data_IF_855498676350
#
_entry.id   IF_855498676350
#
_cell.length_a   1.000
_cell.length_b   1.000
_cell.length_c   1.000
_cell.angle_alpha   90.00
_cell.angle_beta   90.00
_cell.angle_gamma   90.00
#
_symmetry.space_group_name_H-M   'P 1'
#
loop_
_entity.id
_entity.type
_entity.pdbx_description
1 polymer ?
#
# COMPACT_ATOMS: atom_id res chain seq x y z
N UNK A 1 9.11 -2.75 11.93
CA UNK A 1 9.34 -1.50 11.23
C UNK A 1 8.21 -0.92 10.59
N UNK A 2 7.31 -1.45 9.79
CA UNK A 2 5.60 -1.39 8.75
C UNK A 2 5.18 -1.06 10.07
N UNK A 3 4.58 -1.85 10.76
CA UNK A 3 3.64 -2.01 11.95
C UNK A 3 3.52 -1.19 12.90
N UNK A 4 5.21 -0.49 13.40
CA UNK A 4 5.29 0.38 13.77
C UNK A 4 5.69 1.63 13.53
N UNK A 5 6.49 1.96 12.35
CA UNK A 5 6.63 3.54 12.07
C UNK A 5 5.38 3.97 10.87
N UNK A 6 5.38 2.63 9.53
CA UNK A 6 5.12 3.36 8.80
C UNK A 6 3.14 3.98 8.91
N UNK A 7 2.71 2.47 9.52
CA UNK A 7 1.19 2.66 9.86
C UNK A 7 1.06 4.06 10.91
N UNK A 8 2.03 4.91 11.39
CA UNK A 8 2.02 5.77 12.59
C UNK A 8 2.06 7.05 11.28
N UNK A 9 2.34 7.28 10.77
CA UNK A 9 2.72 8.70 9.36
C UNK A 9 1.80 9.39 9.64
N UNK A 10 0.05 9.00 9.36
CA UNK A 10 -0.89 9.95 9.09
C UNK A 10 -1.08 10.62 10.91
N UNK A 11 -1.44 9.42 11.56
CA UNK A 11 -1.38 9.64 13.10
C UNK A 11 -0.71 10.78 13.59
N UNK A 12 0.99 10.88 12.80
CA UNK A 12 1.71 11.78 13.74
C UNK A 12 1.74 13.18 13.14
N UNK A 13 1.68 13.27 12.29
CA UNK A 13 0.77 14.51 11.22
C UNK A 13 0.12 15.14 12.22
N UNK A 14 -1.16 14.29 12.20
CA UNK A 14 -2.13 15.14 13.15
C UNK A 14 -2.04 15.25 14.74
N UNK A 15 -1.02 14.42 15.39
CA UNK A 15 -0.33 15.04 16.63
C UNK A 15 0.39 15.84 16.93
N UNK A 16 1.12 16.23 15.56
CA UNK A 16 1.67 17.10 15.54
C UNK A 16 0.50 18.95 14.90
N UNK A 17 -0.65 18.58 15.04
CA UNK A 17 -1.53 19.53 14.31
C UNK A 17 -1.64 19.81 13.05
N UNK A 18 -1.16 19.33 12.33
CA UNK A 18 -1.48 19.11 10.74
C UNK A 18 -2.95 18.60 10.22
N UNK A 19 -3.51 19.59 9.89
CA UNK A 19 -4.91 19.27 8.87
C UNK A 19 -5.55 17.65 8.64
N UNK A 20 -6.11 17.27 8.66
CA UNK A 20 -6.78 15.74 7.93
C UNK A 20 -6.43 15.90 6.76
N UNK A 21 -6.10 16.86 5.91
CA UNK A 21 -5.99 17.14 4.63
C UNK A 21 -4.51 16.51 4.18
N UNK A 22 -3.78 16.96 5.21
CA UNK A 22 -2.28 16.43 5.34
C UNK A 22 -1.89 15.08 5.76
N UNK A 23 -2.46 14.79 6.36
CA UNK A 23 -2.62 13.05 7.17
C UNK A 23 -2.96 12.14 5.78
N UNK A 24 -4.27 12.43 5.31
CA UNK A 24 -4.77 11.90 3.67
C UNK A 24 -3.42 11.74 2.88
N UNK A 25 -2.94 13.08 2.59
CA UNK A 25 -2.09 12.73 1.57
C UNK A 25 -0.68 11.93 1.61
N UNK A 26 -0.37 12.48 3.15
CA UNK A 26 0.60 11.55 3.96
C UNK A 26 0.76 10.10 3.44
N UNK A 27 -0.51 9.48 2.84
CA UNK A 27 -1.31 8.58 2.35
C UNK A 27 -1.08 7.82 1.01
N UNK A 28 -1.08 8.48 0.23
CA UNK A 28 -0.87 8.60 -0.83
C UNK A 28 -0.04 9.48 -1.76
N UNK A 29 0.16 10.73 -1.76
CA UNK A 29 1.36 11.21 -2.62
C UNK A 29 3.11 10.72 -2.19
N UNK A 30 3.15 9.99 -1.18
CA UNK A 30 4.64 9.62 -1.13
C UNK A 30 4.60 8.37 -2.36
N UNK A 31 3.33 7.09 -2.02
CA UNK A 31 3.44 6.09 -3.40
C UNK A 31 3.45 6.37 -4.52
N UNK A 32 2.95 7.83 -5.13
CA UNK A 32 3.17 8.24 -6.47
C UNK A 32 4.39 8.52 -6.61
N UNK A 33 4.90 9.55 -6.03
CA UNK A 33 6.51 9.85 -5.75
C UNK A 33 7.49 8.66 -5.99
N UNK A 34 7.55 7.22 -5.18
CA UNK A 34 7.97 6.47 -5.30
C UNK A 34 7.80 5.48 -6.33
N UNK A 35 6.46 5.26 -6.82
CA UNK A 35 6.08 4.62 -8.05
C UNK A 35 6.93 5.34 -9.80
N UNK A 36 7.28 6.17 -9.25
CA UNK A 36 7.72 7.22 -10.64
C UNK A 36 9.71 6.48 -9.77
N UNK A 37 10.14 7.11 -8.76
CA UNK A 37 11.67 6.88 -8.58
C UNK A 37 12.21 5.14 -8.34
N UNK A 38 10.98 3.87 -8.19
CA UNK A 38 11.03 2.90 -8.94
C UNK A 38 11.62 2.66 -10.61
N UNK A 39 11.25 3.39 -11.54
CA UNK A 39 11.80 3.44 -12.77
C UNK A 39 13.01 3.11 -12.89
N UNK A 40 13.62 4.00 -12.15
CA UNK A 40 15.30 4.28 -12.29
C UNK A 40 15.89 2.93 -11.57
N UNK A 41 15.32 2.10 -10.47
CA UNK A 41 15.82 0.90 -10.77
C UNK A 41 16.76 -0.13 -11.41
N UNK A 42 16.07 -0.44 -12.69
CA UNK A 42 17.07 -1.13 -13.76
C UNK A 42 18.31 -0.43 -14.30
N UNK A 43 17.93 0.83 -14.30
CA UNK A 43 19.65 1.54 -14.25
C UNK A 43 20.46 1.99 -13.39
N UNK A 44 20.04 2.00 -11.93
CA UNK A 44 20.83 1.67 -10.98
C UNK A 44 21.39 0.89 -10.34
N UNK A 45 20.64 -0.25 -10.65
CA UNK A 45 20.85 -2.03 -10.72
C UNK A 45 22.36 -1.79 -11.44
N UNK A 46 21.74 -1.77 -13.08
CA UNK A 46 23.03 -2.07 -14.13
C UNK A 46 24.23 -1.06 -13.47
N UNK A 47 24.22 0.08 -12.52
CA UNK A 47 25.48 1.23 -12.72
C UNK A 47 26.32 0.66 -12.15
N UNK A 48 25.57 -0.60 -10.76
CA UNK A 48 26.15 -0.73 -9.56
C UNK A 48 26.64 -2.43 -9.91
N UNK A 49 26.32 -2.92 -10.82
CA UNK A 49 26.62 -4.48 -11.35
C UNK A 49 26.34 -5.15 -10.40
N UNK A 50 25.01 -5.07 -9.46
CA UNK A 50 24.52 -6.02 -7.96
C UNK A 50 23.36 -5.25 -7.63
N UNK A 51 22.52 -6.41 -6.98
CA UNK A 51 20.80 -6.31 -7.40
C UNK A 51 21.23 -6.01 -5.65
N UNK A 52 22.06 -6.90 -4.87
CA UNK A 52 22.75 -6.42 -3.69
C UNK A 52 23.03 -5.30 -3.04
N UNK A 53 23.53 -4.78 -3.59
CA UNK A 53 24.56 -3.33 -3.20
C UNK A 53 23.08 -2.53 -3.56
N UNK A 54 22.46 -2.03 -4.54
CA UNK A 54 21.10 -1.73 -4.73
C UNK A 54 20.27 -1.36 -3.32
N UNK A 55 19.66 -3.02 -2.75
CA UNK A 55 18.85 -3.24 -1.99
C UNK A 55 19.43 -2.80 -1.00
N UNK A 56 20.89 -3.10 -0.43
CA UNK A 56 21.18 -2.40 0.75
C UNK A 56 21.82 -0.37 0.68
N UNK A 57 21.61 -0.24 -0.03
CA UNK A 57 21.63 1.29 -0.38
C UNK A 57 20.06 2.05 -0.53
N UNK A 58 19.16 1.19 -0.80
CA UNK A 58 17.61 1.76 -0.60
C UNK A 58 17.29 1.09 0.69
N UNK A 59 17.72 0.31 1.53
CA UNK A 59 17.39 0.09 3.17
C UNK A 59 17.73 0.63 3.81
N UNK A 60 18.87 1.48 3.56
CA UNK A 60 19.96 2.41 4.31
C UNK A 60 18.69 3.66 4.51
N UNK A 61 18.62 4.14 2.64
CA UNK A 61 17.99 5.62 2.76
C UNK A 61 17.09 5.15 3.56
N UNK A 62 15.98 4.27 3.59
CA UNK A 62 14.41 4.13 4.01
C UNK A 62 15.04 4.03 5.68
N UNK A 63 15.41 3.87 6.14
CA UNK A 63 16.38 4.03 7.61
C UNK A 63 16.68 4.91 8.22
N UNK A 64 17.75 5.47 7.45
CA UNK A 64 17.75 7.25 7.68
C UNK A 64 16.91 8.08 7.19
N UNK A 65 15.52 8.20 6.57
CA UNK A 65 14.54 8.89 6.53
C UNK A 65 13.86 8.80 7.91
N UNK A 66 14.03 7.84 8.53
CA UNK A 66 13.18 8.08 10.01
C UNK A 66 13.92 9.29 11.16
N UNK A 67 14.84 9.59 10.86
CA UNK A 67 16.38 10.81 12.09
C UNK A 67 14.86 12.48 11.88
N UNK A 68 14.92 12.62 10.60
CA UNK A 68 13.94 13.98 10.77
C UNK A 68 12.66 13.93 11.55
N UNK A 69 12.10 12.24 11.39
CA UNK A 69 10.73 12.28 12.01
C UNK A 69 10.62 12.15 13.48
N UNK A 70 12.38 11.81 13.70
CA UNK A 70 12.87 11.58 15.39
C UNK A 70 12.69 13.23 15.83
N UNK A 71 13.49 13.73 14.98
CA UNK A 71 14.11 15.17 15.23
C UNK A 71 12.50 15.78 15.33
N UNK A 72 11.67 16.08 14.45
CA UNK A 72 10.46 16.63 14.70
C UNK A 72 9.53 16.25 15.36
N UNK A 73 9.46 15.18 16.18
CA UNK A 73 8.61 14.63 16.92
C UNK A 73 9.36 14.85 18.54
N UNK A 74 10.46 15.20 18.81
CA UNK A 74 10.86 15.85 19.85
C UNK A 74 11.26 17.00 19.55
N UNK A 75 11.46 17.98 18.56
CA UNK A 75 10.86 19.24 18.52
C UNK A 75 9.64 19.82 18.61
N UNK A 76 8.60 18.89 18.30
CA UNK A 76 7.40 19.31 18.29
C UNK A 76 6.79 19.48 17.31
N UNK A 77 7.12 19.98 15.84
CA UNK A 77 6.69 20.59 15.27
C UNK A 77 7.21 20.13 13.69
N UNK A 78 6.77 20.10 12.78
CA UNK A 78 7.02 19.66 11.54
C UNK A 78 6.02 20.70 10.45
N UNK A 79 6.53 20.97 9.35
CA UNK A 79 5.58 21.50 8.37
C UNK A 79 4.96 20.46 7.77
N UNK A 80 4.23 20.30 7.15
CA UNK A 80 3.33 19.18 5.71
C UNK A 80 4.48 19.09 4.74
N UNK A 81 5.24 20.12 4.30
CA UNK A 81 5.94 19.43 3.14
C UNK A 81 7.30 18.80 3.87
N UNK A 82 7.97 19.17 4.80
CA UNK A 82 8.84 17.98 5.89
C UNK A 82 8.15 17.35 5.88
N UNK A 83 7.59 16.56 6.27
CA UNK A 83 6.55 14.96 6.43
C UNK A 83 6.31 14.57 4.99
N UNK A 84 5.91 15.47 4.00
CA UNK A 84 5.64 14.77 2.68
C UNK A 84 7.00 14.14 2.21
N UNK A 85 7.81 15.18 2.27
CA UNK A 85 9.60 14.75 1.76
C UNK A 85 9.85 13.74 2.19
N UNK A 86 10.08 13.71 4.02
CA UNK A 86 10.33 12.67 4.44
C UNK A 86 9.85 10.89 4.30
N UNK A 87 8.30 11.45 3.62
CA UNK A 87 7.69 9.88 3.66
C UNK A 87 7.64 9.44 2.38
N UNK A 88 7.96 10.18 1.45
CA UNK A 88 8.31 10.06 -0.02
C UNK A 88 9.94 9.74 -0.50
N UNK A 89 10.65 10.03 0.63
CA UNK A 89 11.59 9.82 0.69
C UNK A 89 11.82 7.60 1.32
N UNK A 90 11.31 7.75 2.04
CA UNK A 90 10.72 6.31 3.01
C UNK A 90 10.33 5.34 1.76
N UNK A 91 9.21 6.09 1.51
CA UNK A 91 8.68 4.79 0.35
C UNK A 91 9.30 4.65 -1.10
N UNK A 92 10.13 5.81 -1.44
CA UNK A 92 10.74 5.54 -2.57
C UNK A 92 11.76 4.83 -2.67
N UNK A 93 12.40 4.89 -1.25
CA UNK A 93 13.68 3.83 -1.16
C UNK A 93 13.00 2.39 -0.93
N UNK A 94 11.86 2.53 -0.09
CA UNK A 94 11.20 0.76 -0.07
C UNK A 94 10.44 0.13 -1.86
N UNK A 95 10.13 1.24 -2.13
CA UNK A 95 9.40 0.79 -3.75
C UNK A 95 10.82 0.55 -4.59
N UNK A 96 11.73 0.93 -4.64
CA UNK A 96 12.67 1.26 -5.44
C UNK A 96 13.61 -0.38 -5.27
N UNK A 97 13.61 -0.60 -3.84
CA UNK A 97 14.60 -1.31 -3.74
C UNK A 97 14.24 -3.19 -4.01
N UNK A 98 12.18 -2.91 -3.87
CA UNK A 98 11.92 -4.16 -4.33
C UNK A 98 11.87 -5.21 -5.33
N UNK A 99 11.88 -4.20 -6.68
CA UNK A 99 12.31 -5.45 -8.02
C UNK A 99 13.38 -5.88 -7.74
N UNK A 100 15.32 -4.97 -7.20
CA UNK A 100 15.89 -5.81 -7.15
C UNK A 100 16.13 -6.91 -5.99
N UNK A 101 15.11 -6.41 -5.06
CA UNK A 101 14.84 -7.65 -3.72
C UNK A 101 14.49 -9.05 -4.79
N UNK A 102 13.40 -8.66 -5.48
CA UNK A 102 12.73 -9.97 -6.00
C UNK A 102 13.95 -10.58 -6.63
N UNK A 103 14.38 -9.82 -7.94
CA UNK A 103 15.49 -10.78 -8.67
C UNK A 103 16.26 -10.96 -8.01
N UNK A 104 16.67 -10.84 -6.85
CA UNK A 104 18.23 -11.40 -6.01
C UNK A 104 17.49 -12.47 -5.14
N UNK A 105 16.21 -12.64 -4.78
CA UNK A 105 16.07 -13.52 -4.14
C UNK A 105 15.91 -14.69 -4.99
N UNK A 106 15.12 -14.38 -5.99
CA UNK A 106 14.98 -15.56 -7.51
C UNK A 106 16.58 -16.41 -7.36
N UNK A 107 17.54 -15.76 -7.93
CA UNK A 107 18.42 -16.86 -7.20
C UNK A 107 19.23 -17.39 -6.66
N UNK A 108 18.78 -17.21 -5.00
CA UNK A 108 19.42 -17.62 -3.85
C UNK A 108 18.18 -18.88 -3.50
N UNK A 109 16.89 -18.55 -3.68
CA UNK A 109 15.94 -19.83 -3.55
C UNK A 109 15.51 -20.58 -4.98
N UNK A 110 15.98 -21.66 -4.48
CA UNK A 110 15.85 -22.74 -5.77
C UNK A 110 14.24 -23.09 -6.19
N UNK A 111 14.05 -22.89 -7.19
CA UNK A 111 12.23 -22.98 -7.93
C UNK A 111 11.53 -23.22 -6.68
N UNK A 112 11.81 -25.24 -6.81
CA UNK A 112 10.44 -26.08 -5.86
C UNK A 112 10.53 -25.56 -4.27
N UNK A 113 11.37 -24.67 -4.03
CA UNK A 113 10.85 -24.15 -2.37
C UNK A 113 10.32 -23.00 -2.48
N UNK A 114 10.42 -22.05 -3.65
CA UNK A 114 10.56 -20.32 -3.40
C UNK A 114 8.82 -20.47 -2.85
N UNK A 115 7.73 -20.93 -3.87
CA UNK A 115 6.49 -20.75 -3.25
C UNK A 115 6.26 -20.73 -2.01
N UNK A 116 6.44 -22.04 -1.07
CA UNK A 116 6.23 -21.79 0.13
C UNK A 116 7.61 -21.40 0.96
N UNK A 117 8.49 -20.48 0.56
CA UNK A 117 9.28 -19.60 1.45
C UNK A 117 9.00 -18.40 1.46
N UNK A 118 8.27 -17.95 0.04
CA UNK A 118 7.40 -16.85 0.39
C UNK A 118 6.08 -16.62 0.58
N UNK A 119 5.33 -17.79 0.75
CA UNK A 119 4.51 -17.77 1.68
C UNK A 119 4.65 -17.87 3.19
N UNK A 120 5.65 -18.47 3.60
CA UNK A 120 6.07 -18.33 5.32
C UNK A 120 6.40 -16.93 5.14
N UNK A 121 7.54 -16.44 4.73
CA UNK A 121 7.70 -14.88 4.87
C UNK A 121 6.91 -13.89 4.69
N UNK A 122 5.64 -13.96 3.89
CA UNK A 122 4.62 -12.80 3.80
C UNK A 122 3.79 -13.37 4.86
N UNK A 123 3.86 -14.37 5.48
CA UNK A 123 2.83 -14.97 6.88
C UNK A 123 3.57 -14.33 7.93
N UNK A 124 4.56 -14.43 7.66
CA UNK A 124 5.44 -13.88 9.20
C UNK A 124 5.97 -12.42 9.25
N UNK A 125 5.80 -12.11 7.97
CA UNK A 125 5.57 -10.36 7.49
C UNK A 125 4.24 -9.78 8.22
N UNK A 126 3.10 -10.42 8.02
CA UNK A 126 1.95 -10.19 8.47
C UNK A 126 1.47 -9.96 9.74
N UNK A 127 2.00 -11.12 10.66
CA UNK A 127 2.13 -11.07 12.00
C UNK A 127 3.01 -10.47 12.52
N UNK A 128 4.36 -10.05 12.28
CA UNK A 128 5.01 -8.64 12.65
C UNK A 128 4.35 -7.33 12.28
N UNK A 129 3.95 -7.07 11.64
CA UNK A 129 3.15 -5.82 11.18
C UNK A 129 1.99 -5.41 12.19
N UNK A 130 1.56 -6.79 12.29
CA UNK A 130 0.08 -6.73 13.34
C UNK A 130 0.69 -6.50 14.68
N UNK A 131 1.33 -7.13 15.19
CA UNK A 131 2.19 -6.99 16.80
C UNK A 131 2.65 -5.92 16.85
N UNK A 132 3.59 -5.28 15.39
CA UNK A 132 4.25 -3.84 15.91
C UNK A 132 3.35 -2.90 16.09
N UNK A 133 2.27 -2.95 14.74
CA UNK A 133 1.07 -2.01 15.56
C UNK A 133 0.48 -1.85 16.26
N UNK A 134 0.01 -3.16 17.26
CA UNK A 134 -0.68 -3.52 18.28
C UNK A 134 0.05 -2.57 19.39
N UNK A 135 1.44 -3.05 19.42
CA UNK A 135 2.71 -2.13 20.54
C UNK A 135 2.76 -1.18 20.10
N UNK A 136 2.61 -0.71 19.42
CA UNK A 136 2.54 0.76 18.75
C UNK A 136 1.37 1.68 19.24
N UNK A 137 0.16 1.19 19.11
CA UNK A 137 -0.92 1.71 19.66
C UNK A 137 -0.86 1.65 21.40
N UNK A 138 -0.13 0.61 21.57
CA UNK A 138 -0.21 0.61 23.33
C UNK A 138 0.30 1.36 24.33
N UNK A 139 1.76 1.61 23.24
CA UNK A 139 2.58 2.55 23.58
C UNK A 139 1.60 4.26 23.83
N UNK A 140 1.23 4.60 22.61
CA UNK A 140 0.78 5.80 22.23
C UNK A 140 -0.14 5.93 23.06
N UNK A 141 -1.45 5.01 23.78
CA UNK A 141 -2.09 5.21 24.44
C UNK A 141 -1.78 5.40 26.29
N UNK A 142 -0.50 4.74 26.61
CA UNK A 142 0.15 4.89 27.52
C UNK A 142 0.87 6.52 27.63
N UNK A 143 1.12 6.74 26.56
CA UNK A 143 1.54 8.16 26.11
C UNK A 143 0.57 9.31 26.23
N UNK A 144 -0.66 9.09 25.58
CA UNK A 144 -1.65 10.28 26.05
C UNK A 144 -1.99 10.15 27.19
N UNK A 145 -2.07 9.34 27.96
CA UNK A 145 -2.23 9.47 29.37
C UNK A 145 -1.15 10.14 29.81
N UNK A 146 -0.22 10.44 29.86
CA UNK A 146 0.80 11.12 30.36
C UNK A 146 1.20 12.70 29.01
N UNK A 147 0.42 12.84 28.67
CA UNK A 147 0.76 14.13 27.73
C UNK A 147 1.51 14.07 27.02
N UNK A 148 2.53 12.79 26.55
CA UNK A 148 3.76 12.94 26.23
C UNK A 148 3.86 12.39 24.46
N UNK A 149 2.53 12.34 24.04
CA UNK A 149 2.62 11.37 22.69
C UNK A 149 3.87 11.65 21.21
N UNK A 150 4.13 13.03 21.67
CA UNK A 150 5.01 12.93 20.35
C UNK A 150 6.64 12.56 20.77
N UNK A 151 6.78 12.49 22.25
CA UNK A 151 7.79 11.69 22.77
C UNK A 151 7.65 9.85 22.55
N UNK A 152 5.98 9.63 22.32
CA UNK A 152 6.19 8.31 22.01
C UNK A 152 6.22 7.81 20.47
N UNK A 153 6.19 8.79 20.22
CA UNK A 153 6.20 8.68 17.85
C UNK A 153 7.92 8.85 17.87
N UNK A 154 8.29 9.72 18.92
CA UNK A 154 9.77 9.83 18.52
C UNK A 154 10.86 8.14 19.05
N UNK A 155 10.18 7.72 19.67
CA UNK A 155 10.45 5.89 20.46
C UNK A 155 9.90 5.39 19.06
N UNK A 156 8.45 5.34 18.87
CA UNK A 156 8.10 4.51 17.85
C UNK A 156 9.42 4.57 16.43
N UNK A 157 9.79 5.93 16.10
CA UNK A 157 10.60 5.98 14.57
C UNK A 157 11.66 5.85 15.55
N UNK A 158 12.30 5.44 16.19
CA UNK A 158 13.85 5.29 16.44
C UNK A 158 13.35 3.58 16.56
N UNK A 159 12.83 2.67 17.31
CA UNK A 159 12.86 1.74 17.28
C UNK A 159 12.47 1.14 15.33
N UNK A 160 11.60 1.63 14.81
CA UNK A 160 11.16 1.44 13.11
C UNK A 160 13.12 1.63 12.47
N UNK A 161 13.41 2.77 12.81
CA UNK A 161 14.61 2.85 12.12
C UNK A 161 15.84 1.74 12.45
N UNK A 162 15.95 1.67 13.77
CA UNK A 162 16.60 0.42 14.54
C UNK A 162 16.46 -0.99 13.67
N UNK A 163 15.05 -2.05 13.78
CA UNK A 163 14.87 -2.78 13.14
C UNK A 163 15.34 -2.90 11.91
N UNK A 164 15.05 -1.66 10.53
CA UNK A 164 15.33 -1.49 9.64
C UNK A 164 16.84 -1.22 8.91
N UNK A 165 17.71 -0.68 10.24
CA UNK A 165 19.11 -0.53 10.31
C UNK A 165 19.58 -2.62 10.39
N UNK A 166 19.39 -2.70 11.46
CA UNK A 166 19.18 -4.33 11.71
C UNK A 166 18.98 -5.44 10.57
N UNK A 167 18.15 -5.16 9.59
CA UNK A 167 17.74 -5.68 8.61
C UNK A 167 18.55 -5.34 7.07
N UNK A 168 18.96 -4.12 6.92
CA UNK A 168 19.92 -3.82 6.17
C UNK A 168 21.72 -4.62 6.50
N UNK A 169 21.68 -4.24 7.65
CA UNK A 169 22.77 -5.18 8.02
C UNK A 169 23.05 -6.64 7.76
N UNK A 170 21.97 -7.51 8.36
CA UNK A 170 21.25 -8.77 7.77
C UNK A 170 21.62 -8.96 6.40
N UNK A 171 21.13 -8.10 5.55
CA UNK A 171 20.81 -7.88 3.61
C UNK A 171 22.64 -7.45 3.62
N UNK A 172 23.08 -6.81 4.18
CA UNK A 172 24.59 -6.58 3.44
C UNK A 172 25.34 -7.81 4.09
N UNK A 173 25.22 -8.33 4.83
CA UNK A 173 26.01 -9.72 5.38
C UNK A 173 25.78 -11.20 4.03
N UNK A 174 24.69 -10.91 3.83
CA UNK A 174 23.75 -11.93 2.45
C UNK A 174 25.39 -12.16 1.29
N UNK A 175 25.45 -13.34 1.35
CA UNK A 175 25.80 -13.49 -0.31
C UNK A 175 25.43 -12.95 -1.58
N UNK A 176 25.57 -12.47 -2.47
CA UNK A 176 24.76 -12.47 -3.68
C UNK A 176 25.78 -13.53 -4.62
N UNK A 177 25.30 -14.48 -4.56
CA UNK A 177 25.69 -15.94 -6.11
C UNK A 177 25.95 -15.05 -7.05
N UNK A 178 26.92 -14.78 -8.16
CA UNK A 178 27.41 -14.42 -9.37
C UNK A 178 26.65 -15.09 -9.74
N UNK A 179 25.80 -14.17 -10.94
CA UNK A 179 24.75 -14.87 -12.33
C UNK A 179 25.95 -15.92 -12.84
N UNK A 180 25.00 -17.00 -13.35
CA UNK A 180 25.96 -17.99 -14.14
C UNK A 180 26.45 -17.40 -15.45
N UNK A 181 27.83 -17.32 -15.30
CA UNK A 181 28.09 -16.94 -16.67
C UNK A 181 27.82 -17.37 -17.94
N UNK A 182 27.20 -16.64 -18.89
CA UNK A 182 26.13 -16.90 -19.86
C UNK A 182 24.75 -16.62 -20.46
N UNK A 183 24.08 -16.25 -18.48
CA UNK A 183 23.16 -15.57 -18.50
C UNK A 183 22.89 -13.85 -18.63
N UNK A 184 22.62 -13.61 -19.55
CA UNK A 184 22.44 -11.90 -19.31
C UNK A 184 21.30 -11.67 -18.42
N UNK A 185 21.35 -11.11 -17.37
CA UNK A 185 20.46 -10.19 -16.42
C UNK A 185 19.29 -10.22 -16.97
N UNK A 186 18.03 -10.49 -16.70
CA UNK A 186 16.74 -10.28 -17.20
C UNK A 186 16.74 -8.61 -17.10
N UNK A 187 16.60 -8.26 -18.24
CA UNK A 187 16.78 -7.19 -18.58
C UNK A 187 17.57 -6.05 -19.14
N UNK A 188 19.15 -6.48 -19.48
CA UNK A 188 20.28 -6.36 -20.15
C UNK A 188 20.36 -5.80 -21.46
N UNK A 189 19.28 -6.29 -21.89
CA UNK A 189 18.99 -5.67 -23.65
C UNK A 189 18.81 -4.48 -23.13
N UNK A 190 19.65 -3.56 -24.24
CA UNK A 190 19.90 -2.32 -24.68
C UNK A 190 18.19 -1.99 -24.99
N UNK A 191 17.72 -1.10 -24.21
CA UNK A 191 16.60 0.15 -24.73
C UNK A 191 16.13 0.80 -23.71
N UNK A 192 16.76 2.60 -24.03
CA UNK A 192 16.39 3.46 -23.75
C UNK A 192 14.88 3.82 -24.45
N UNK A 193 14.00 4.27 -23.65
CA UNK A 193 12.31 4.43 -23.98
C UNK A 193 11.24 3.45 -23.45
N UNK A 194 11.41 3.77 -21.97
CA UNK A 194 10.39 3.01 -21.36
C UNK A 194 8.84 3.97 -21.81
N UNK A 195 8.92 5.74 -21.81
CA UNK A 195 8.00 6.05 -22.25
C UNK A 195 7.58 5.74 -23.99
N UNK A 196 8.15 5.31 -24.89
CA UNK A 196 7.82 5.28 -26.22
C UNK A 196 6.67 3.67 -26.30
N UNK A 197 7.42 2.59 -25.18
CA UNK A 197 7.16 1.58 -25.15
C UNK A 197 5.75 1.38 -24.33
N UNK A 198 5.35 2.01 -23.33
CA UNK A 198 4.34 2.81 -22.56
C UNK A 198 3.38 3.33 -23.55
N UNK A 199 3.45 4.30 -24.56
CA UNK A 199 2.52 4.72 -25.24
C UNK A 199 2.20 3.30 -26.25
N UNK A 200 2.44 2.90 -27.32
CA UNK A 200 2.10 1.70 -27.67
C UNK A 200 1.19 0.82 -27.05
N UNK A 201 1.68 0.16 -25.74
CA UNK A 201 1.23 -0.22 -24.76
C UNK A 201 -0.31 0.63 -24.51
N UNK A 202 0.00 1.20 -24.10
CA UNK A 202 -1.52 2.19 -23.75
C UNK A 202 -2.25 2.63 -24.72
N UNK A 203 -1.87 2.62 -25.70
CA UNK A 203 -2.88 2.67 -27.32
C UNK A 203 -3.41 1.65 -27.51
N UNK A 204 -2.28 0.43 -27.53
CA UNK A 204 -2.97 -1.09 -28.07
C UNK A 204 -4.14 -1.26 -26.68
N UNK A 205 -3.67 -1.33 -25.49
CA UNK A 205 -4.73 -1.65 -24.16
C UNK A 205 -6.28 -1.40 -24.31
N UNK A 206 -6.52 -0.41 -24.52
CA UNK A 206 -7.77 0.51 -24.70
C UNK A 206 -8.74 -0.63 -25.79
N UNK A 207 -7.94 -1.26 -26.39
CA UNK A 207 -9.01 -1.90 -27.15
C UNK A 207 -8.93 -3.61 -27.38
N UNK A 208 -8.36 -3.86 -25.73
CA UNK A 208 -7.83 -5.24 -25.38
C UNK A 208 -8.87 -5.47 -24.00
N UNK A 209 -8.76 -7.14 -23.71
CA UNK A 209 -9.40 -7.23 -22.20
C UNK A 209 -8.86 -6.94 -20.94
N UNK A 210 -7.71 -6.85 -21.12
CA UNK A 210 -6.33 -6.56 -20.04
C UNK A 210 -6.03 -5.11 -19.86
N UNK A 211 -6.52 -4.25 -20.59
CA UNK A 211 -6.82 -2.86 -20.67
C UNK A 211 -8.03 -2.35 -20.16
N UNK A 212 -9.12 -3.13 -20.47
CA UNK A 212 -10.27 -2.91 -19.79
C UNK A 212 -10.06 -3.57 -18.32
N UNK A 213 -10.27 -4.57 -18.21
CA UNK A 213 -9.20 -4.26 -16.62
C UNK A 213 -8.88 -3.54 -16.02
N UNK A 214 -7.27 -3.06 -16.65
CA UNK A 214 -6.75 -2.41 -15.84
C UNK A 214 -7.27 -0.60 -15.26
N UNK A 215 -8.41 -0.29 -16.61
CA UNK A 215 -9.35 0.69 -16.32
C UNK A 215 -10.15 0.73 -15.18
N UNK A 216 -10.94 -0.20 -15.10
CA UNK A 216 -11.48 -0.73 -14.00
C UNK A 216 -11.02 -0.89 -12.83
N UNK A 217 -10.04 -1.68 -12.55
CA UNK A 217 -9.38 -1.83 -11.59
C UNK A 217 -8.54 -0.44 -10.79
N UNK A 218 -8.23 0.74 -11.73
CA UNK A 218 -7.83 2.14 -11.50
C UNK A 218 -8.95 2.77 -11.26
N UNK A 219 -10.06 2.82 -11.81
CA UNK A 219 -11.27 3.44 -11.86
C UNK A 219 -12.40 3.18 -10.14
N UNK A 220 -12.25 1.86 -9.69
CA UNK A 220 -12.19 1.10 -8.40
C UNK A 220 -11.64 1.83 -7.51
N UNK A 221 -10.10 1.24 -7.56
CA UNK A 221 -9.26 1.93 -6.62
C UNK A 221 -9.58 3.37 -6.38
N UNK A 222 -9.18 4.40 -7.30
CA UNK A 222 -9.59 5.63 -6.99
C UNK A 222 -11.17 5.62 -6.11
N UNK A 223 -11.97 5.73 -6.90
CA UNK A 223 -13.64 5.54 -5.75
C UNK A 223 -13.01 5.17 -3.95
N UNK A 224 -12.32 4.00 -4.38
CA UNK A 224 -11.63 3.44 -2.81
C UNK A 224 -10.50 4.92 -1.85
N UNK A 225 -10.05 5.48 -2.58
CA UNK A 225 -8.51 6.20 -2.04
C UNK A 225 -9.47 7.22 -1.61
N UNK A 226 -10.72 8.18 -2.60
CA UNK A 226 -11.63 9.09 -2.09
C UNK A 226 -12.03 9.06 -0.38
N UNK A 227 -12.13 7.92 -0.29
CA UNK A 227 -12.23 7.58 1.61
C UNK A 227 -10.95 7.10 2.42
N UNK A 228 -10.37 6.37 2.16
CA UNK A 228 -9.37 5.75 2.55
C UNK A 228 -8.12 6.34 3.40
N UNK A 229 -8.01 7.38 2.81
CA UNK A 229 -7.01 8.20 3.43
C UNK A 229 -7.78 9.04 4.89
N UNK A 230 -8.44 9.27 4.50
CA UNK A 230 -9.34 10.13 5.77
C UNK A 230 -10.00 9.33 7.02
N UNK A 231 -10.17 7.96 6.77
CA UNK A 231 -10.68 6.95 7.81
C UNK A 231 -10.22 7.17 9.35
N UNK A 232 -8.64 7.77 9.41
CA UNK A 232 -7.45 8.21 10.45
C UNK A 232 -8.29 9.19 10.89
N UNK A 233 -7.95 10.49 9.90
CA UNK A 233 -8.35 11.63 10.64
C UNK A 233 -10.03 11.40 11.10
N UNK A 234 -10.95 10.70 10.77
CA UNK A 234 -12.18 10.42 11.15
C UNK A 234 -12.58 9.89 12.52
N UNK A 235 -11.47 8.97 12.54
CA UNK A 235 -11.84 8.44 14.24
C UNK A 235 -10.89 9.73 15.08
N UNK A 236 -9.62 9.99 15.04
CA UNK A 236 -8.92 10.51 15.82
C UNK A 236 -9.15 12.02 15.81
N UNK A 237 -9.34 12.34 15.20
CA UNK A 237 -9.95 14.50 14.90
C UNK A 237 -11.31 14.32 15.07
N UNK A 238 -12.27 13.57 14.10
CA UNK A 238 -13.66 14.14 13.97
C UNK A 238 -13.98 13.49 15.46
N UNK A 239 -13.68 11.95 15.49
CA UNK A 239 -14.77 11.26 16.81
C UNK A 239 -14.29 11.21 17.63
N UNK A 240 -13.08 11.52 17.72
CA UNK A 240 -11.77 11.77 19.35
C UNK A 240 -11.75 9.91 19.94
N UNK A 241 -11.29 9.05 19.10
CA UNK A 241 -11.33 8.04 19.39
C UNK A 241 -9.73 8.16 19.92
N UNK A 242 -9.40 7.35 21.45
CA UNK A 242 -8.70 7.01 21.70
C UNK A 242 -7.75 6.23 21.03
N UNK A 243 -6.46 6.59 20.89
CA UNK A 243 -5.23 5.57 20.31
C UNK A 243 -5.58 3.99 20.95
N UNK A 244 -5.72 3.67 21.67
CA UNK A 244 -6.17 2.35 21.85
C UNK A 244 -7.66 1.68 20.96
N UNK A 245 -8.71 2.70 21.01
CA UNK A 245 -9.96 2.29 20.21
C UNK A 245 -9.34 2.33 18.80
N UNK A 246 -8.79 3.42 18.22
CA UNK A 246 -8.24 3.85 17.02
C UNK A 246 -7.35 1.82 16.36
N UNK A 247 -6.43 1.55 17.41
CA UNK A 247 -5.76 0.56 17.43
C UNK A 247 -6.08 -0.79 16.95
N UNK A 248 -7.69 -1.10 18.07
CA UNK A 248 -8.70 -1.84 18.38
C UNK A 248 -8.89 -1.93 16.60
N UNK A 249 -9.51 -0.84 15.98
CA UNK A 249 -10.55 -1.29 15.34
C UNK A 249 -9.78 -1.23 14.41
N UNK A 250 -8.71 -0.72 13.87
CA UNK A 250 -7.62 -1.16 12.71
C UNK A 250 -6.96 -2.34 12.62
N UNK A 251 -6.66 -2.79 13.70
CA UNK A 251 -5.76 -4.12 14.07
C UNK A 251 -7.08 -5.24 13.67
N UNK A 252 -7.69 -4.94 14.21
CA UNK A 252 -9.23 -6.17 13.63
C UNK A 252 -9.31 -6.30 12.06
N UNK A 253 -9.23 -4.91 11.19
CA UNK A 253 -8.87 -5.36 9.59
C UNK A 253 -7.75 -5.84 9.55
N UNK A 254 -6.46 -5.71 10.14
CA UNK A 254 -5.34 -6.28 9.31
C UNK A 254 -5.03 -8.28 9.94
N UNK A 255 -5.93 -8.43 11.27
CA UNK A 255 -6.17 -9.34 11.47
C UNK A 255 -7.18 -10.78 10.63
N UNK A 256 -8.39 -9.65 10.41
CA UNK A 256 -9.50 -10.61 9.47
C UNK A 256 -8.42 -11.03 8.15
N UNK A 257 -8.05 -10.16 7.77
CA UNK A 257 -7.11 -10.32 6.10
C UNK A 257 -6.19 -11.26 6.26
N UNK A 258 -5.60 -11.58 7.45
CA UNK A 258 -4.60 -12.44 7.27
C UNK A 258 -5.46 -14.03 7.84
N UNK A 259 -6.15 -14.07 8.73
CA UNK A 259 -6.78 -15.39 8.88
C UNK A 259 -7.69 -15.21 8.08
N UNK A 260 -8.50 -15.11 6.67
CA UNK A 260 -9.46 -15.09 5.67
C UNK A 260 -8.68 -15.62 4.73
N UNK A 261 -7.48 -15.27 4.56
CA UNK A 261 -6.75 -15.15 3.46
C UNK A 261 -6.62 -17.21 2.94
N UNK A 262 -6.48 -17.84 4.05
CA UNK A 262 -6.73 -19.22 2.94
C UNK A 262 -7.98 -19.81 2.86
N UNK A 263 -8.99 -19.42 3.34
CA UNK A 263 -10.34 -19.65 2.94
C UNK A 263 -11.03 -18.80 1.51
N UNK A 264 -10.02 -17.67 1.55
CA UNK A 264 -10.86 -17.31 -0.08
C UNK A 264 -9.49 -17.77 -1.10
N UNK A 265 -8.53 -18.23 -0.49
CA UNK A 265 -7.68 -19.12 -2.05
C UNK A 265 -8.83 -20.29 -2.04
N UNK A 266 -9.23 -21.29 -1.38
CA UNK A 266 -10.15 -22.05 -1.48
C UNK A 266 -11.15 -21.46 -2.07
N UNK A 267 -12.18 -20.88 -2.13
CA UNK A 267 -13.04 -19.97 -2.78
C UNK A 267 -12.75 -19.84 -3.86
N UNK A 268 -11.12 -18.90 -3.82
CA UNK A 268 -10.97 -18.88 -5.78
C UNK A 268 -10.53 -19.92 -6.36
N UNK A 269 -10.25 -21.13 -5.76
CA UNK A 269 -9.99 -21.94 -6.55
C UNK A 269 -11.24 -22.75 -7.47
N UNK A 270 -12.49 -22.88 -6.16
CA UNK A 270 -13.93 -23.34 -6.98
C UNK A 270 -14.63 -22.37 -7.73
N UNK A 271 -14.37 -21.06 -7.22
CA UNK A 271 -15.33 -19.92 -8.09
C UNK A 271 -14.62 -19.16 -9.51
N UNK A 272 -13.65 -19.53 -9.35
CA UNK A 272 -12.78 -18.46 -10.29
C UNK A 272 -12.35 -17.10 -10.00
N UNK A 273 -11.65 -16.88 -10.64
CA UNK A 273 -10.67 -15.36 -10.03
C UNK A 273 -11.78 -14.15 -10.23
N UNK A 274 -12.25 -14.07 -11.44
CA UNK A 274 -13.26 -12.90 -12.02
C UNK A 274 -14.42 -13.25 -10.97
N UNK A 275 -14.46 -14.51 -10.80
CA UNK A 275 -16.24 -14.12 -10.00
C UNK A 275 -16.23 -13.56 -8.30
N UNK A 276 -14.61 -14.00 -7.71
CA UNK A 276 -14.20 -13.80 -6.57
C UNK A 276 -13.65 -12.21 -6.70
N UNK A 277 -13.28 -11.63 -7.80
CA UNK A 277 -13.33 -10.14 -8.33
C UNK A 277 -14.91 -9.29 -7.97
N UNK A 278 -15.63 -9.60 -8.76
CA UNK A 278 -16.92 -9.56 -8.60
C UNK A 278 -17.76 -9.49 -7.29
N UNK A 279 -17.37 -10.48 -6.31
CA UNK A 279 -18.02 -10.71 -4.80
C UNK A 279 -17.49 -9.33 -4.24
N UNK A 280 -15.47 -9.48 -3.97
CA UNK A 280 -15.04 -8.41 -3.54
C UNK A 280 -15.49 -7.05 -3.37
N UNK A 281 -15.19 -6.54 -4.78
CA UNK A 281 -15.91 -5.16 -5.67
C UNK A 281 -17.43 -4.94 -4.95
N UNK A 282 -17.86 -6.14 -4.91
CA UNK A 282 -19.58 -5.29 -4.52
C UNK A 282 -19.95 -5.30 -2.99
N UNK A 283 -19.02 -6.53 -2.27
CA UNK A 283 -18.94 -6.32 -0.88
C UNK A 283 -18.13 -5.08 -0.52
N UNK A 284 -16.40 -4.54 -1.37
CA UNK A 284 -16.24 -3.21 -1.01
C UNK A 284 -16.73 -1.83 -1.06
N UNK A 285 -17.60 -2.05 -1.89
CA UNK A 285 -18.34 -0.79 -2.57
C UNK A 285 -19.15 -0.05 -1.40
N UNK A 286 -20.05 -0.40 -0.61
CA UNK A 286 -20.85 -0.04 0.03
C UNK A 286 -20.02 0.10 1.79
N UNK A 287 -18.76 -0.25 1.53
CA UNK A 287 -17.53 -0.23 3.39
C UNK A 287 -17.78 0.78 3.56
N UNK A 288 -17.69 2.23 2.85
CA UNK A 288 -17.65 3.58 3.75
C UNK A 288 -18.63 4.29 4.26
N UNK A 289 -19.65 3.50 3.65
CA UNK A 289 -20.98 4.28 4.50
C UNK A 289 -21.59 3.70 5.71
N UNK A 290 -20.81 2.41 5.79
CA UNK A 290 -21.09 1.61 7.26
C UNK A 290 -20.40 2.29 8.07
N UNK A 291 -18.99 3.39 8.01
CA UNK A 291 -19.02 4.13 9.03
C UNK A 291 -19.45 4.96 9.66
N UNK A 292 -20.88 5.69 8.64
CA UNK A 292 -21.69 6.48 9.42
C UNK A 292 -22.76 5.75 10.53
N UNK A 293 -23.36 4.45 10.43
CA UNK A 293 -24.72 4.53 11.32
C UNK A 293 -23.95 4.49 13.06
N UNK A 294 -22.71 4.10 13.23
CA UNK A 294 -21.98 4.13 14.57
C UNK A 294 -20.79 4.61 14.73
N UNK A 295 -20.45 4.89 15.85
CA UNK A 295 -19.27 5.29 16.45
C UNK A 295 -18.39 4.08 17.31
N UNK A 296 -18.90 3.40 17.88
CA UNK A 296 -19.26 2.40 18.78
C UNK A 296 -17.81 1.22 18.43
N UNK A 297 -17.00 1.25 19.24
CA UNK A 297 -15.79 0.24 19.00
C UNK A 297 -16.01 -1.22 18.41
N UNK A 298 -17.17 -1.61 19.15
CA UNK A 298 -17.51 -2.68 18.51
C UNK A 298 -17.89 -3.03 17.66
N UNK A 299 -19.03 -2.37 16.94
CA UNK A 299 -19.52 -1.73 15.84
C UNK A 299 -18.43 -1.59 14.76
N UNK A 300 -17.73 -0.90 14.88
CA UNK A 300 -16.67 -0.49 13.59
C UNK A 300 -15.27 -1.90 13.84
N UNK A 301 -15.24 -2.45 14.83
CA UNK A 301 -14.37 -3.91 14.60
C UNK A 301 -15.24 -4.55 13.36
N UNK A 302 -16.00 -4.52 13.81
CA UNK A 302 -17.56 -5.33 12.85
C UNK A 302 -17.25 -5.04 11.52
N UNK A 303 -17.08 -3.59 11.10
CA UNK A 303 -16.91 -3.60 9.66
C UNK A 303 -15.58 -3.29 9.29
N UNK A 304 -14.28 -3.53 10.23
CA UNK A 304 -13.64 -3.42 9.82
C UNK A 304 -12.67 -4.89 9.48
N UNK A 305 -13.60 -6.03 10.32
CA UNK A 305 -13.50 -7.44 9.75
C UNK A 305 -13.82 -7.97 8.64
N UNK A 306 -15.17 -7.50 8.62
CA UNK A 306 -15.82 -7.36 7.13
C UNK A 306 -14.57 -6.71 6.15
N UNK A 307 -14.09 -5.56 5.93
CA UNK A 307 -13.54 -5.00 5.11
C UNK A 307 -12.33 -5.39 5.00
N UNK A 308 -11.61 -5.93 5.70
CA UNK A 308 -9.97 -6.58 5.78
C UNK A 308 -10.56 -8.17 4.97
N UNK A 309 -11.51 -8.18 5.20
CA UNK A 309 -12.26 -10.03 4.47
C UNK A 309 -11.92 -9.60 3.07
N UNK A 310 -13.27 -8.72 2.94
CA UNK A 310 -13.59 -8.40 1.41
C UNK A 310 -12.30 -7.90 0.32
N UNK A 311 -11.50 -6.59 1.24
CA UNK A 311 -10.14 -6.29 0.33
C UNK A 311 -8.78 -7.57 0.70
N UNK A 312 -8.97 -8.35 1.34
CA UNK A 312 -8.12 -9.52 1.17
C UNK A 312 -8.57 -10.09 -0.17
N UNK A 313 -9.64 -10.46 -0.18
CA UNK A 313 -10.49 -11.37 -1.50
C UNK A 313 -10.30 -10.39 -2.82
N UNK A 314 -10.11 -9.03 -2.90
CA UNK A 314 -10.02 -7.99 -4.62
C UNK A 314 -8.61 -8.43 -4.65
N UNK A 315 -7.42 -8.32 -3.10
CA UNK A 315 -6.21 -8.42 -3.94
C UNK A 315 -5.99 -9.79 -4.61
N UNK A 316 -6.35 -10.76 -3.71
CA UNK A 316 -6.38 -12.36 -4.16
C UNK A 316 -6.81 -12.37 -5.08
N UNK A 317 -8.23 -11.91 -5.35
CA UNK A 317 -8.55 -12.06 -7.54
C UNK A 317 -7.78 -11.28 -7.99
N UNK A 318 -6.88 -9.95 -7.50
CA UNK A 318 -6.32 -9.40 -8.77
C UNK A 318 -5.30 -10.10 -9.18
N UNK A 319 -4.61 -10.05 -8.19
CA UNK A 319 -3.04 -11.17 -8.51
C UNK A 319 -3.11 -12.60 -9.28
N UNK A 320 -4.46 -13.44 -9.19
CA UNK A 320 -4.75 -14.21 -9.94
C UNK A 320 -5.03 -13.90 -11.01
N UNK A 321 -5.77 -13.04 -11.12
CA UNK A 321 -6.55 -12.19 -12.87
C UNK A 321 -4.53 -11.90 -13.69
N UNK A 322 -3.68 -11.44 -13.19
CA UNK A 322 -2.90 -10.71 -13.66
C UNK A 322 -1.91 -12.49 -14.38
N UNK A 323 -2.22 -13.36 -13.75
CA UNK A 323 -1.79 -14.15 -13.59
C UNK A 323 -2.31 -15.26 -14.92
N UNK A 324 -3.76 -15.37 -14.76
CA UNK A 324 -4.36 -16.06 -15.85
C UNK A 324 -5.09 -15.36 -17.30
N UNK A 325 -4.80 -14.05 -17.37
CA UNK A 325 -5.48 -13.44 -18.32
C UNK A 325 -4.61 -12.75 -19.04
N UNK A 326 -3.27 -12.50 -18.38
CA UNK A 326 -1.93 -11.75 -19.66
C UNK A 326 -0.78 -12.81 -19.73
N UNK A 327 -0.94 -13.12 -20.66
CA UNK A 327 0.58 -13.74 -21.40
C UNK A 327 1.92 -13.04 -21.19
N UNK A 328 2.54 -14.18 -20.96
CA UNK A 328 3.92 -13.92 -20.10
C UNK A 328 5.14 -12.63 -20.58
N UNK A 329 4.49 -12.87 -22.11
CA UNK A 329 5.86 -11.55 -23.00
C UNK A 329 4.63 -10.52 -22.53
N UNK A 330 3.30 -10.54 -22.35
CA UNK A 330 2.80 -8.89 -22.18
C UNK A 330 2.91 -8.23 -21.14
N UNK A 331 2.67 -9.62 -19.93
CA UNK A 331 2.45 -9.19 -18.41
C UNK A 331 3.50 -7.90 -17.99
N UNK A 332 4.77 -8.02 -18.04
CA UNK A 332 5.55 -7.11 -17.19
C UNK A 332 5.05 -5.58 -18.15
N UNK A 333 4.92 -5.52 -18.93
CA UNK A 333 4.11 -3.82 -19.87
C UNK A 333 3.15 -3.97 -18.78
N UNK A 334 1.56 -4.66 -19.30
CA UNK A 334 0.53 -4.44 -18.41
C UNK A 334 0.53 -4.28 -16.95
N UNK A 335 1.21 -5.03 -15.98
CA UNK A 335 1.55 -4.93 -14.76
C UNK A 335 2.49 -3.41 -14.33
N UNK A 336 3.11 -2.94 -15.64
CA UNK A 336 3.73 -1.46 -15.09
C UNK A 336 2.94 -0.49 -15.31
N UNK A 337 1.32 -1.00 -16.55
CA UNK A 337 0.70 -0.10 -16.61
C UNK A 337 -0.16 0.13 -15.88
N UNK A 338 -1.04 -0.82 -14.96
CA UNK A 338 -1.35 -0.69 -13.87
C UNK A 338 -0.86 -0.36 -12.72
N UNK A 339 0.39 -0.85 -12.48
CA UNK A 339 1.49 0.56 -11.28
C UNK A 339 1.01 1.67 -11.32
N UNK A 340 1.38 2.14 -12.58
CA UNK A 340 1.58 3.54 -12.73
C UNK A 340 0.09 4.02 -13.11
N UNK A 341 -1.00 3.64 -13.13
CA UNK A 341 -1.97 3.66 -13.48
C UNK A 341 -2.91 3.79 -11.76
N UNK A 342 -2.94 3.04 -11.42
CA UNK A 342 -3.11 2.76 -9.63
C UNK A 342 -2.17 3.68 -8.88
N UNK A 343 -1.51 4.10 -8.90
CA UNK A 343 -0.85 5.05 -8.15
C UNK A 343 -1.48 6.32 -8.14
N UNK A 344 -1.29 7.08 -9.69
CA UNK A 344 -2.17 7.69 -10.31
C UNK A 344 -4.00 7.96 -9.26
N UNK A 345 -4.35 6.90 -9.99
CA UNK A 345 -5.62 6.95 -9.24
C UNK A 345 -5.57 6.90 -7.95
N UNK A 346 -5.08 6.71 -7.01
CA UNK A 346 -4.65 6.41 -5.77
C UNK A 346 -5.17 8.17 -5.07
N UNK A 347 -3.57 8.92 -5.95
CA UNK A 347 -3.69 10.03 -5.73
C UNK A 347 -4.36 10.87 -5.92
N UNK A 348 -5.50 10.96 -7.13
CA UNK A 348 -5.95 11.59 -7.87
C UNK A 348 -7.59 11.39 -6.66
N UNK A 349 -7.68 9.91 -6.37
CA UNK A 349 -9.01 9.96 -5.54
C UNK A 349 -8.85 10.51 -4.05
N UNK A 350 -7.67 10.12 -3.17
CA UNK A 350 -6.79 11.08 -2.17
C UNK A 350 -7.27 12.22 -2.28
N UNK A 351 -6.67 13.23 -3.57
CA UNK A 351 -6.78 14.95 -3.75
C UNK A 351 -8.61 14.96 -3.49
N UNK A 352 -9.65 14.36 -4.22
CA UNK A 352 -10.45 14.42 -4.65
C UNK A 352 -11.33 14.39 -3.38
N UNK A 353 -11.31 13.61 -2.46
CA UNK A 353 -11.55 13.27 -1.10
C UNK A 353 -10.92 14.63 -0.11
N UNK A 354 -10.05 15.26 -0.31
CA UNK A 354 -9.44 16.39 0.41
C UNK A 354 -10.24 17.02 0.30
N UNK A 355 -10.44 17.79 -1.06
CA UNK A 355 -10.97 19.30 -1.64
C UNK A 355 -12.60 18.89 -1.13
N UNK A 356 -13.24 17.57 -1.42
CA UNK A 356 -14.44 17.46 -0.36
C UNK A 356 -14.22 18.19 0.61
N UNK A 357 -13.56 17.38 1.42
CA UNK A 357 -13.17 17.25 3.12
C UNK A 357 -13.17 19.13 3.58
N UNK A 358 -12.30 20.11 2.22
CA UNK A 358 -11.71 21.71 2.68
C UNK A 358 -13.12 22.20 2.36
N UNK A 359 -13.92 21.48 1.52
CA UNK A 359 -15.25 22.36 0.76
C UNK A 359 -16.01 22.13 1.78
N UNK A 360 -16.10 21.35 2.70
CA UNK A 360 -17.33 21.69 3.78
C UNK A 360 -16.61 21.65 5.15
N UNK A 361 -15.27 22.19 5.23
CA UNK A 361 -14.99 23.17 6.46
C UNK A 361 -14.17 22.09 6.89
N UNK A 362 -13.58 20.74 6.71
CA UNK A 362 -13.04 19.83 7.93
C UNK A 362 -14.22 18.99 8.62
N UNK A 363 -15.52 19.40 8.19
CA UNK A 363 -16.30 19.26 9.54
C UNK A 363 -16.99 17.26 9.31
N UNK A 364 -17.91 16.99 10.27
CA UNK A 364 -18.28 15.65 10.13
C UNK A 364 -19.37 15.24 8.97
N UNK A 365 -19.91 16.33 8.29
CA UNK A 365 -20.73 16.71 7.14
C UNK A 365 -19.83 16.34 5.71
N UNK A 366 -18.61 17.02 5.89
CA UNK A 366 -17.42 16.67 5.29
C UNK A 366 -17.12 14.91 4.85
N UNK A 367 -16.90 14.08 6.06
CA UNK A 367 -16.77 13.49 5.76
C UNK A 367 -17.87 12.41 5.57
N UNK A 368 -19.02 12.50 5.41
CA UNK A 368 -20.05 12.17 5.50
C UNK A 368 -20.39 12.12 3.76
N UNK A 369 -19.95 13.26 3.24
CA UNK A 369 -19.80 13.46 1.67
C UNK A 369 -18.72 12.81 1.38
N UNK A 370 -17.53 12.64 1.62
CA UNK A 370 -16.47 12.03 1.08
C UNK A 370 -16.74 10.42 0.87
N UNK A 371 -17.37 9.85 1.92
CA UNK A 371 -17.72 8.67 2.38
C UNK A 371 -19.20 8.53 1.25
N UNK A 372 -19.53 9.24 0.81
CA UNK A 372 -20.87 8.94 0.26
C UNK A 372 -20.41 8.76 -1.62
N UNK A 373 -19.33 10.06 -2.04
CA UNK A 373 -18.71 10.13 -2.97
C UNK A 373 -17.98 9.04 -3.67
N UNK A 374 -17.45 8.15 -2.31
CA UNK A 374 -16.45 7.39 -2.28
C UNK A 374 -17.21 5.97 -2.82
N UNK A 375 -18.59 6.11 -2.01
CA UNK A 375 -19.33 4.69 -2.07
C UNK A 375 -19.83 4.76 -4.12
N UNK A 376 -20.84 6.15 -4.27
CA UNK A 376 -21.23 6.28 -5.31
C UNK A 376 -20.06 5.90 -6.31
N UNK A 377 -18.48 6.44 -6.35
CA UNK A 377 -17.69 5.87 -8.02
C UNK A 377 -17.72 4.64 -7.82
N UNK A 378 -17.16 4.34 -6.54
CA UNK A 378 -17.25 2.63 -6.82
C UNK A 378 -18.41 1.66 -7.02
N UNK A 379 -19.29 2.12 -6.84
CA UNK A 379 -20.87 1.55 -7.39
C UNK A 379 -20.90 2.04 -9.14
N UNK A 380 -20.81 3.33 -9.15
CA UNK A 380 -20.44 3.46 -10.52
C UNK A 380 -19.74 3.02 -11.46
N UNK A 381 -18.26 2.30 -11.20
CA UNK A 381 -17.36 1.47 -11.67
C UNK A 381 -17.51 0.27 -11.64
N UNK A 382 -18.56 -0.21 -11.09
CA UNK A 382 -18.84 -1.89 -11.31
C UNK A 382 -19.50 -2.22 -13.03
N UNK A 383 -20.51 -1.67 -13.56
CA UNK A 383 -20.60 -2.32 -14.60
C UNK A 383 -19.53 -1.97 -15.83
N UNK A 384 -18.18 -1.50 -15.79
CA UNK A 384 -17.08 -2.07 -16.09
C UNK A 384 -16.68 -3.07 -15.94
N UNK A 385 -16.87 -3.79 -14.71
CA UNK A 385 -16.52 -5.16 -14.95
C UNK A 385 -16.89 -6.68 -15.52
N UNK A 386 -18.31 -5.98 -15.94
CA UNK A 386 -19.37 -6.81 -17.14
C UNK A 386 -18.43 -7.00 -18.55
N UNK A 387 -17.70 -5.79 -19.04
CA UNK A 387 -16.70 -6.24 -19.87
C UNK A 387 -15.40 -6.84 -19.46
N UNK A 388 -14.95 -7.86 -18.47
CA UNK A 388 -13.81 -8.03 -18.64
C UNK A 388 -14.51 -9.90 -18.40
N UNK A 389 -15.42 -10.47 -18.02
CA UNK A 389 -15.95 -11.37 -17.97
C UNK A 389 -16.21 -12.18 -19.44
N UNK A 390 -16.49 -10.88 -20.81
CA UNK A 390 -16.39 -11.68 -22.36
C UNK A 390 -14.95 -12.08 -22.57
N UNK A 391 -13.58 -12.07 -21.57
CA UNK A 391 -12.23 -12.40 -22.32
C UNK A 391 -12.37 -14.17 -22.00
N UNK A 392 -13.19 -14.55 -21.31
CA UNK A 392 -12.81 -15.62 -20.34
C UNK A 392 -13.59 -17.31 -21.40
N UNK A 393 -14.55 -16.38 -22.62
CA UNK A 393 -15.08 -17.36 -22.97
C UNK A 393 -15.36 -17.76 -24.68
N UNK A 394 -13.55 -17.27 -25.37
CA UNK A 394 -13.28 -17.76 -26.39
C UNK A 394 -11.99 -18.54 -26.25
#
# INVERSE_FOLDING_TARGET
>A
MVGFGETSFPAFALALGLGPVTAGMLATVPLLVAALVQLVTPAAVAWMNSNRRWVVVCTTVQSLSFVPLIFWAVRGSASAWELLLAASVYWSAGMAGAPAWNSWLATIVPARVRTPIFAQRNRLGQFATFLGFVIGGLLLRAAEQRAIVLQAFAVIFVFAGLCRLVSTALLASCREREPAAGREPPGAGRRPFLLGRLRHTVAGMTRRPSGRLVVFLCTFVFGAQVAAPYFIPYMLKDRGFSYLAFTIVVGAGFLAKGLTLPSLGRLASRTGSVRLLWLSCFAIAPLALLWLPSAEVPYLVGVQVLAGTCWAAYELAVALLFFDAVGDRERTGVVTVYNVGLALAMVAGATCGGLILRWFGESTTGYVAVFVVSTLVRLASLPLLRHVRKADAV
#
